data_IF_448666831904
#
_entry.id   IF_448666831904
#
_cell.length_a   1.000
_cell.length_b   1.000
_cell.length_c   1.000
_cell.angle_alpha   90.00
_cell.angle_beta   90.00
_cell.angle_gamma   90.00
#
_symmetry.space_group_name_H-M   'P 1'
#
loop_
_entity.id
_entity.type
_entity.pdbx_description
1 polymer ?
#
# COMPACT_ATOMS: atom_id res chain seq x y z
N UNK A 1 -2.40 7.04 7.53
CA UNK A 1 -3.51 7.18 8.72
C UNK A 1 -2.15 6.61 9.87
N UNK A 2 -1.47 6.02 9.86
CA UNK A 2 -0.25 5.31 10.76
C UNK A 2 0.55 6.79 10.89
N UNK A 3 1.13 6.77 9.97
CA UNK A 3 2.56 8.27 9.70
C UNK A 3 1.94 9.55 10.97
N UNK A 4 0.69 9.84 11.16
CA UNK A 4 -0.02 10.63 11.77
C UNK A 4 -0.15 10.26 13.38
N UNK A 5 -0.37 9.18 13.55
CA UNK A 5 -0.14 8.54 14.60
C UNK A 5 0.81 8.72 15.63
N UNK A 6 1.94 8.36 14.94
CA UNK A 6 3.44 8.12 14.93
C UNK A 6 3.95 9.55 15.61
N UNK A 7 3.30 10.69 14.84
CA UNK A 7 3.89 12.09 15.14
C UNK A 7 3.24 12.68 16.19
N UNK A 8 1.92 12.55 16.44
CA UNK A 8 0.98 13.33 17.26
C UNK A 8 0.45 12.95 18.41
N UNK A 9 0.41 10.99 18.74
CA UNK A 9 -0.28 11.14 20.52
C UNK A 9 0.95 9.62 20.44
N UNK A 10 1.16 9.39 22.17
CA UNK A 10 2.15 8.87 22.83
C UNK A 10 1.41 7.48 22.82
N UNK A 11 0.43 7.33 21.91
CA UNK A 11 -0.53 6.18 22.26
C UNK A 11 0.09 4.53 21.69
N UNK A 12 1.18 4.58 20.88
CA UNK A 12 1.91 3.51 20.51
C UNK A 12 3.25 3.64 21.24
N UNK A 13 3.80 2.57 21.40
CA UNK A 13 4.94 2.10 21.61
C UNK A 13 5.75 1.43 20.40
N UNK A 14 5.03 0.80 19.88
CA UNK A 14 5.93 0.60 18.94
C UNK A 14 4.94 0.38 17.38
N UNK A 15 5.78 0.59 16.39
CA UNK A 15 4.87 0.38 15.24
C UNK A 15 5.69 -0.22 13.83
N UNK A 16 4.52 -1.26 13.28
CA UNK A 16 5.15 -2.16 11.95
C UNK A 16 4.60 -1.41 11.01
N UNK A 17 4.67 -1.41 9.94
CA UNK A 17 4.54 -1.00 8.27
C UNK A 17 4.65 -1.89 7.34
N UNK A 18 3.99 -2.65 6.53
CA UNK A 18 3.98 -3.66 5.54
C UNK A 18 3.78 -2.45 4.35
N UNK A 19 4.94 -2.64 3.80
CA UNK A 19 4.72 -2.22 2.09
C UNK A 19 4.09 -0.75 2.17
N UNK A 20 4.46 -0.09 3.09
CA UNK A 20 3.48 1.33 3.20
C UNK A 20 3.39 2.01 2.00
N UNK A 21 2.20 2.91 1.27
CA UNK A 21 2.39 4.16 0.45
C UNK A 21 2.67 5.20 0.94
N UNK A 22 3.50 4.94 1.54
CA UNK A 22 4.56 6.84 1.62
C UNK A 22 4.73 7.19 0.46
N UNK A 23 5.01 6.48 -0.56
CA UNK A 23 5.00 6.62 -2.04
C UNK A 23 4.68 5.54 -2.88
N UNK A 24 3.70 6.44 -4.11
CA UNK A 24 3.26 5.33 -5.10
C UNK A 24 4.36 5.44 -6.61
N UNK A 25 4.20 5.06 -7.43
CA UNK A 25 4.94 4.73 -8.83
C UNK A 25 4.01 5.38 -9.24
N UNK A 26 4.00 6.43 -9.83
CA UNK A 26 3.21 7.09 -10.74
C UNK A 26 4.58 8.07 -11.80
N UNK A 27 4.38 8.08 -12.92
CA UNK A 27 4.97 8.78 -13.76
C UNK A 27 4.68 10.08 -14.11
N UNK A 28 5.32 11.06 -14.87
CA UNK A 28 5.15 12.51 -14.57
C UNK A 28 3.38 13.24 -15.67
N UNK A 29 3.48 11.81 -16.27
CA UNK A 29 2.01 12.16 -17.37
C UNK A 29 0.94 11.66 -16.40
N UNK A 30 1.01 10.88 -15.73
CA UNK A 30 0.00 10.25 -14.90
C UNK A 30 -0.20 11.33 -13.82
N UNK A 31 0.55 12.44 -13.44
CA UNK A 31 0.65 13.00 -12.40
C UNK A 31 -0.20 14.53 -12.86
N UNK A 32 0.30 15.18 -14.12
CA UNK A 32 -0.59 15.65 -15.02
C UNK A 32 -2.10 15.61 -14.96
N UNK A 33 -2.47 13.97 -15.58
CA UNK A 33 -4.11 13.47 -15.72
C UNK A 33 -4.33 13.55 -14.65
N UNK A 34 -3.67 13.13 -12.99
CA UNK A 34 -4.97 13.03 -12.28
C UNK A 34 -4.81 14.45 -11.55
N UNK A 35 -3.76 15.60 -11.72
CA UNK A 35 -4.18 17.31 -11.00
C UNK A 35 -5.46 17.73 -12.10
N UNK A 36 -5.86 17.26 -13.54
CA UNK A 36 -6.94 17.77 -14.10
C UNK A 36 -8.26 16.64 -13.66
N UNK A 37 -7.96 15.97 -13.41
CA UNK A 37 -9.06 14.89 -13.18
C UNK A 37 -9.53 15.22 -11.70
N UNK A 38 -8.83 16.43 -10.76
CA UNK A 38 -9.04 16.46 -9.28
C UNK A 38 -9.62 17.87 -9.50
N UNK A 39 -10.19 18.88 -10.61
CA UNK A 39 -10.53 19.56 -10.73
C UNK A 39 -12.02 19.14 -11.39
N UNK A 40 -12.62 17.54 -12.23
CA UNK A 40 -13.77 17.04 -12.18
C UNK A 40 -14.05 16.13 -10.34
N UNK A 41 -13.17 16.15 -9.19
CA UNK A 41 -13.22 16.14 -8.07
C UNK A 41 -14.36 16.97 -7.32
N UNK A 42 -13.84 18.39 -7.92
CA UNK A 42 -14.23 19.58 -7.10
C UNK A 42 -15.97 19.43 -7.82
N UNK A 43 -16.43 19.40 -9.03
CA UNK A 43 -17.71 19.47 -9.42
C UNK A 43 -18.26 18.36 -9.17
N UNK A 44 -17.89 16.91 -8.29
CA UNK A 44 -18.93 15.93 -7.80
C UNK A 44 -18.67 14.93 -8.70
N UNK A 45 -17.38 14.79 -9.25
CA UNK A 45 -16.99 13.42 -10.29
C UNK A 45 -15.83 12.54 -9.25
N UNK A 46 -16.02 12.84 -8.29
CA UNK A 46 -14.52 12.10 -7.33
C UNK A 46 -15.29 10.81 -7.40
N UNK A 47 -16.33 9.89 -6.83
CA UNK A 47 -16.51 8.80 -7.00
C UNK A 47 -16.35 7.89 -8.16
N UNK A 48 -16.47 8.71 -9.07
CA UNK A 48 -16.28 7.90 -10.84
C UNK A 48 -15.03 7.03 -10.48
N UNK A 49 -14.47 5.61 -10.87
CA UNK A 49 -14.07 4.43 -10.85
C UNK A 49 -13.00 5.14 -12.01
N UNK A 50 -11.44 5.11 -11.38
CA UNK A 50 -10.70 5.26 -12.85
C UNK A 50 -10.47 4.47 -14.01
N UNK A 51 -10.71 3.27 -13.88
CA UNK A 51 -10.75 1.64 -14.45
C UNK A 51 -12.11 1.08 -14.10
N UNK A 52 -12.94 0.93 -14.99
CA UNK A 52 -14.06 -0.36 -15.42
C UNK A 52 -13.38 -1.62 -14.01
N UNK A 53 -13.95 -1.65 -13.02
CA UNK A 53 -13.27 -3.38 -12.05
C UNK A 53 -13.23 -4.11 -13.00
N UNK A 54 -12.47 -4.75 -12.83
CA UNK A 54 -12.09 -6.30 -13.46
C UNK A 54 -13.07 -7.29 -13.25
N UNK A 55 -14.24 -6.92 -12.51
CA UNK A 55 -15.22 -7.62 -12.15
C UNK A 55 -16.85 -7.17 -12.62
N UNK A 56 -16.68 -6.26 -12.96
CA UNK A 56 -17.83 -5.53 -13.55
C UNK A 56 -18.64 -6.57 -14.70
N UNK A 57 -18.64 -7.27 -14.93
CA UNK A 57 -18.91 -8.32 -16.05
C UNK A 57 -20.46 -8.32 -16.21
N UNK A 58 -21.58 -8.52 -16.75
CA UNK A 58 -22.97 -9.35 -16.60
C UNK A 58 -22.79 -10.45 -15.83
N UNK A 59 -21.57 -10.90 -15.54
CA UNK A 59 -21.89 -12.17 -15.05
C UNK A 59 -21.44 -12.14 -13.73
N UNK A 60 -20.67 -11.25 -13.01
CA UNK A 60 -20.80 -10.76 -11.99
C UNK A 60 -19.19 -10.65 -11.33
N UNK A 61 -18.28 -11.43 -11.67
CA UNK A 61 -16.85 -11.54 -11.10
C UNK A 61 -15.92 -11.77 -12.70
N UNK A 62 -15.07 -11.03 -12.82
CA UNK A 62 -14.08 -11.68 -13.73
C UNK A 62 -12.77 -12.09 -12.69
N UNK A 63 -11.77 -12.69 -12.77
CA UNK A 63 -10.84 -12.93 -12.43
C UNK A 63 -9.82 -12.56 -13.02
N UNK A 64 -9.15 -11.42 -12.32
CA UNK A 64 -7.96 -10.93 -13.02
C UNK A 64 -6.44 -12.45 -13.11
N UNK A 65 -5.90 -12.22 -13.72
CA UNK A 65 -4.74 -13.44 -14.62
C UNK A 65 -4.09 -13.29 -13.38
N UNK A 66 -3.43 -14.50 -12.52
CA UNK A 66 -2.58 -14.38 -11.77
C UNK A 66 -1.40 -13.75 -12.24
N UNK A 67 -1.11 -13.81 -13.45
CA UNK A 67 -0.01 -13.73 -14.32
C UNK A 67 -0.13 -11.89 -14.59
N UNK A 68 -1.03 -11.06 -14.40
CA UNK A 68 -1.37 -9.90 -14.10
C UNK A 68 -0.87 -9.32 -12.75
N UNK A 69 -1.30 -9.69 -11.64
CA UNK A 69 -1.32 -9.16 -10.32
C UNK A 69 -0.18 -8.90 -10.17
N UNK A 70 -0.05 -7.84 -9.09
CA UNK A 70 1.02 -6.87 -8.63
C UNK A 70 0.96 -7.41 -7.16
N UNK A 71 0.57 -8.30 -6.65
CA UNK A 71 -0.06 -8.69 -4.78
C UNK A 71 1.20 -9.35 -4.40
N UNK A 72 1.06 -10.49 -5.00
CA UNK A 72 1.57 -11.90 -4.46
C UNK A 72 2.01 -12.58 -5.63
N UNK A 73 3.28 -13.54 -5.56
CA UNK A 73 3.46 -14.70 -5.73
C UNK A 73 3.30 -16.15 -5.71
N UNK A 74 2.37 -15.81 -4.62
CA UNK A 74 1.23 -17.33 -4.22
C UNK A 74 0.23 -17.34 -4.80
N UNK A 75 0.01 -18.50 -5.70
CA UNK A 75 -1.19 -18.48 -6.61
C UNK A 75 -2.61 -18.56 -6.04
N UNK A 76 -2.19 -19.59 -4.86
CA UNK A 76 -3.14 -20.09 -4.05
C UNK A 76 -3.59 -19.37 -3.42
N UNK A 77 -3.34 -18.53 -2.47
CA UNK A 77 -3.55 -17.63 -1.75
C UNK A 77 -4.13 -16.54 -2.89
N UNK A 78 -4.03 -16.25 -3.99
CA UNK A 78 -4.37 -15.12 -5.20
C UNK A 78 -5.84 -15.39 -5.24
N UNK A 79 -6.12 -16.85 -5.74
CA UNK A 79 -7.40 -17.40 -6.02
C UNK A 79 -8.04 -17.29 -5.00
N UNK A 80 -7.77 -17.63 -3.92
CA UNK A 80 -8.30 -17.84 -2.14
C UNK A 80 -9.50 -16.64 -2.16
N UNK A 81 -8.47 -15.40 -2.40
CA UNK A 81 -9.13 -14.01 -2.48
C UNK A 81 -10.48 -13.30 -3.42
N UNK A 82 -10.40 -14.21 -4.24
CA UNK A 82 -11.63 -14.16 -5.22
C UNK A 82 -12.44 -15.37 -4.59
N UNK A 83 -12.41 -16.35 -4.51
CA UNK A 83 -13.18 -17.55 -4.25
C UNK A 83 -13.68 -16.42 -2.97
N UNK A 84 -13.53 -15.62 -1.92
CA UNK A 84 -14.21 -15.05 -0.76
C UNK A 84 -15.08 -13.97 -1.45
N UNK A 85 -14.58 -13.08 -2.10
CA UNK A 85 -15.00 -12.22 -3.07
C UNK A 85 -16.88 -12.88 -3.65
N UNK A 86 -16.56 -14.20 -4.39
CA UNK A 86 -17.46 -14.48 -4.95
C UNK A 86 -18.69 -14.77 -4.23
N UNK A 87 -18.05 -15.43 -2.68
CA UNK A 87 -19.51 -15.53 -2.17
C UNK A 87 -19.83 -14.33 -0.94
N UNK A 88 -18.87 -13.77 -0.97
CA UNK A 88 -19.35 -12.22 -0.38
C UNK A 88 -19.05 -11.03 -1.37
N UNK A 89 -19.89 -10.83 -2.75
CA UNK A 89 -19.77 -9.69 -3.71
C UNK A 89 -19.79 -8.08 -2.41
N UNK A 90 -19.99 -8.33 -1.47
CA UNK A 90 -20.06 -6.67 -0.83
C UNK A 90 -19.08 -5.93 -0.29
N UNK A 91 -18.14 -7.51 -0.49
CA UNK A 91 -16.91 -7.18 0.53
C UNK A 91 -16.10 -6.90 -0.92
N UNK A 92 -16.50 -6.24 -2.01
CA UNK A 92 -15.60 -6.43 -3.18
C UNK A 92 -15.66 -4.60 -3.27
N UNK A 93 -14.47 -4.19 -3.62
CA UNK A 93 -14.39 -2.47 -3.80
C UNK A 93 -14.14 -2.37 -5.18
N UNK A 94 -15.01 -1.29 -5.44
CA UNK A 94 -15.58 -0.64 -7.23
C UNK A 94 -14.46 -0.37 -7.84
N UNK A 95 -12.67 -0.66 -7.76
CA UNK A 95 -11.87 0.05 -7.98
C UNK A 95 -11.13 1.48 -7.70
N UNK A 96 -10.40 2.32 -8.01
CA UNK A 96 -9.32 3.31 -7.67
C UNK A 96 -10.48 4.43 -8.14
N UNK A 97 -11.22 5.36 -7.57
CA UNK A 97 -11.80 6.61 -8.11
C UNK A 97 -10.96 7.43 -8.27
N UNK A 98 -11.37 8.60 -8.71
CA UNK A 98 -10.62 9.86 -8.94
C UNK A 98 -10.06 10.76 -7.99
N UNK A 99 -10.95 10.76 -6.87
CA UNK A 99 -10.83 11.38 -5.82
C UNK A 99 -9.94 10.79 -4.95
N UNK A 100 -10.17 9.13 -4.82
CA UNK A 100 -9.24 8.79 -4.24
C UNK A 100 -7.38 9.08 -4.29
N UNK A 101 -7.34 8.93 -5.90
CA UNK A 101 -6.04 8.81 -6.40
C UNK A 101 -5.63 10.24 -6.39
N UNK A 102 -6.72 11.18 -6.36
CA UNK A 102 -6.30 12.20 -5.70
C UNK A 102 -5.69 12.90 -4.63
N UNK A 103 -6.22 11.99 -3.49
CA UNK A 103 -5.88 12.43 -2.13
C UNK A 103 -4.80 11.65 -2.12
N UNK A 104 -4.51 10.26 -2.31
CA UNK A 104 -3.04 9.76 -2.43
C UNK A 104 -2.45 10.09 -2.72
N UNK A 105 -2.21 10.69 -4.08
CA UNK A 105 -1.07 11.84 -4.57
C UNK A 105 -0.27 12.93 -3.78
N UNK A 106 -1.34 13.73 -3.34
CA UNK A 106 -1.48 14.81 -2.41
C UNK A 106 -1.01 14.22 -1.22
N UNK A 107 -1.85 13.55 -0.39
CA UNK A 107 -0.42 12.97 0.68
C UNK A 107 0.43 12.58 0.35
N UNK A 108 0.96 11.42 -0.66
CA UNK A 108 2.12 10.93 -0.85
C UNK A 108 3.43 12.32 -0.93
N UNK A 109 3.23 13.16 -1.78
CA UNK A 109 3.36 14.69 -1.99
C UNK A 109 3.45 15.09 -0.58
N UNK A 110 2.85 14.92 0.33
CA UNK A 110 3.12 15.67 1.28
C UNK A 110 4.60 14.73 2.11
N UNK A 111 4.19 13.92 1.94
CA UNK A 111 5.09 12.58 2.92
C UNK A 111 6.71 13.11 2.23
N UNK A 112 6.56 13.39 1.35
CA UNK A 112 8.22 13.55 0.60
C UNK A 112 8.72 15.16 1.52
N UNK A 113 7.80 15.44 2.27
CA UNK A 113 8.47 16.80 2.94
C UNK A 113 8.44 16.76 4.26
N UNK A 114 8.22 16.14 4.94
CA UNK A 114 8.36 15.88 6.44
C UNK A 114 9.76 14.98 6.72
N UNK A 115 10.16 16.06 7.73
CA UNK A 115 11.68 15.48 8.27
C UNK A 115 11.59 14.40 9.35
N UNK A 116 11.60 12.90 8.60
CA UNK A 116 11.28 11.80 9.23
C UNK A 116 11.96 11.51 10.27
N UNK A 117 13.28 12.20 10.51
CA UNK A 117 13.76 11.69 11.70
C UNK A 117 13.65 12.57 12.67
N UNK A 118 13.00 13.81 12.98
CA UNK A 118 12.09 14.19 14.03
C UNK A 118 10.76 13.77 13.91
N UNK A 119 10.52 13.53 13.23
CA UNK A 119 8.63 13.41 12.84
C UNK A 119 8.44 11.43 13.76
N UNK A 120 9.27 10.55 13.19
CA UNK A 120 9.12 9.55 14.31
C UNK A 120 9.58 9.39 15.66
N UNK A 121 9.10 9.16 16.39
CA UNK A 121 9.20 9.19 17.74
C UNK A 121 9.05 7.98 18.50
N UNK A 122 8.84 6.89 17.75
CA UNK A 122 8.58 5.84 18.19
C UNK A 122 9.88 4.58 17.34
N UNK A 123 10.21 3.68 18.10
CA UNK A 123 10.53 2.31 17.29
C UNK A 123 9.92 1.88 16.17
N UNK A 124 10.30 1.87 14.78
CA UNK A 124 9.33 1.61 13.80
C UNK A 124 10.04 0.12 13.01
N UNK A 125 9.57 -0.68 12.52
CA UNK A 125 9.47 -1.39 11.95
C UNK A 125 8.63 -1.40 10.44
N UNK A 126 9.94 -1.36 9.67
CA UNK A 126 9.30 -1.29 7.88
C UNK A 126 9.48 -2.46 7.10
N UNK A 127 8.99 -3.37 7.07
CA UNK A 127 9.00 -4.31 6.32
C UNK A 127 8.56 -4.17 4.57
N UNK A 128 10.21 -4.29 3.71
CA UNK A 128 9.82 -4.06 2.31
C UNK A 128 10.09 -4.21 1.52
N UNK A 129 8.78 -4.44 0.33
CA UNK A 129 8.87 -5.24 -0.49
C UNK A 129 9.84 -4.85 -1.23
N UNK A 130 10.46 -5.87 -2.15
CA UNK A 130 11.38 -5.35 -2.75
C UNK A 130 11.18 -5.46 -4.68
N UNK A 131 9.55 -6.61 -5.06
CA UNK A 131 9.62 -6.64 -6.12
C UNK A 131 7.61 -5.91 -6.25
N UNK A 132 7.90 -5.00 -5.31
CA UNK A 132 6.35 -4.00 -5.32
C UNK A 132 6.14 -3.24 -6.65
N UNK A 133 5.20 -3.19 -7.47
CA UNK A 133 4.78 -2.92 -8.56
C UNK A 133 4.29 -1.18 -8.02
N UNK A 134 3.26 -1.44 -7.00
CA UNK A 134 2.51 -0.43 -6.67
C UNK A 134 2.81 0.74 -5.73
N UNK A 135 3.79 0.59 -5.10
CA UNK A 135 5.14 1.60 -4.28
C UNK A 135 5.85 1.69 -4.54
N UNK A 136 6.21 3.09 -4.31
CA UNK A 136 7.90 2.96 -4.71
C UNK A 136 8.80 2.82 -3.07
N UNK A 137 9.39 1.55 -3.38
CA UNK A 137 10.19 0.60 -2.37
C UNK A 137 11.39 1.56 -2.02
N UNK A 138 11.71 1.69 -2.83
CA UNK A 138 12.88 2.39 -2.90
C UNK A 138 13.16 4.14 -2.04
N UNK A 139 11.65 4.84 -2.61
CA UNK A 139 11.76 6.15 -1.92
C UNK A 139 11.19 6.09 -0.30
N UNK A 140 10.57 4.64 -0.73
CA UNK A 140 10.17 4.38 1.24
C UNK A 140 11.27 4.19 2.16
N UNK A 141 12.30 3.65 1.47
CA UNK A 141 13.42 3.39 2.57
C UNK A 141 14.06 4.76 2.60
N UNK A 142 13.96 5.21 1.79
CA UNK A 142 14.98 6.43 1.63
C UNK A 142 14.54 7.34 2.61
N UNK A 143 13.00 7.67 2.78
CA UNK A 143 12.46 8.11 3.35
C UNK A 143 12.27 8.39 4.59
N UNK A 144 11.86 6.76 5.21
CA UNK A 144 11.98 6.29 6.63
C UNK A 144 12.85 6.04 7.00
N UNK A 145 13.93 5.39 6.62
CA UNK A 145 15.07 5.34 6.88
C UNK A 145 16.36 6.86 7.17
N UNK A 146 15.76 7.94 6.88
CA UNK A 146 16.38 8.86 7.63
C UNK A 146 16.12 9.05 9.40
N UNK A 147 15.53 8.19 10.27
CA UNK A 147 15.56 8.19 11.72
C UNK A 147 16.10 6.86 12.03
N UNK A 148 16.84 6.79 13.01
CA UNK A 148 18.07 6.13 13.73
C UNK A 148 16.55 5.17 14.56
N UNK A 149 15.25 5.28 14.68
CA UNK A 149 14.24 4.78 15.03
C UNK A 149 13.77 3.67 14.35
N UNK A 150 14.22 3.39 12.73
CA UNK A 150 13.12 2.83 12.09
C UNK A 150 14.33 1.18 11.33
N UNK A 151 14.24 0.39 11.62
CA UNK A 151 14.36 -0.98 11.43
C UNK A 151 13.64 -1.42 10.00
N UNK A 152 14.86 -1.85 9.06
CA UNK A 152 14.13 -2.09 7.66
C UNK A 152 14.56 -3.27 7.23
N UNK A 153 13.55 -4.11 6.98
CA UNK A 153 13.82 -5.59 6.84
C UNK A 153 13.12 -5.59 5.15
N UNK A 154 14.15 -6.00 4.42
CA UNK A 154 13.45 -6.01 2.89
C UNK A 154 13.65 -7.17 2.71
N UNK A 155 12.35 -7.47 1.84
CA UNK A 155 11.73 -8.72 1.68
C UNK A 155 11.58 -9.34 0.18
N UNK A 156 11.99 -9.98 -0.80
CA UNK A 156 11.94 -10.40 -1.70
C UNK A 156 10.43 -11.03 -1.82
N UNK A 157 9.16 -9.96 -2.44
CA UNK A 157 8.19 -9.96 -2.06
C UNK A 157 7.29 -9.09 -3.15
N UNK A 158 6.13 -9.20 -3.49
CA UNK A 158 5.40 -8.41 -4.07
C UNK A 158 4.65 -7.54 -2.90
N UNK A 159 3.73 -6.83 -3.52
CA UNK A 159 3.10 -5.91 -2.31
C UNK A 159 2.35 -6.17 -0.90
N UNK A 160 1.89 -7.49 -1.12
CA UNK A 160 1.30 -8.20 -0.10
C UNK A 160 2.06 -8.69 0.59
N UNK A 161 2.96 -8.41 1.52
CA UNK A 161 3.88 -9.38 2.13
C UNK A 161 3.15 -11.25 2.85
N UNK A 162 1.70 -10.53 3.75
CA UNK A 162 1.39 -11.34 4.67
C UNK A 162 0.68 -12.23 3.38
N UNK A 163 0.82 -11.91 2.56
CA UNK A 163 0.13 -13.29 1.00
C UNK A 163 0.67 -13.85 0.38
N UNK A 164 1.90 -13.55 0.59
CA UNK A 164 3.03 -14.59 0.05
C UNK A 164 3.63 -15.92 0.20
N UNK A 165 4.31 -16.47 -0.28
CA UNK A 165 4.48 -17.97 0.23
C UNK A 165 4.69 -17.98 1.49
N UNK A 166 4.52 -19.33 2.15
CA UNK A 166 5.07 -19.59 3.73
C UNK A 166 6.69 -19.09 3.81
N UNK A 167 7.20 -19.45 2.93
CA UNK A 167 9.06 -19.00 3.14
C UNK A 167 9.37 -17.45 3.43
N UNK A 168 8.07 -16.87 2.70
CA UNK A 168 7.99 -14.88 2.97
C UNK A 168 7.45 -14.19 3.98
N UNK A 169 6.63 -15.11 4.49
CA UNK A 169 5.83 -14.67 5.52
C UNK A 169 6.13 -14.92 6.67
N UNK A 170 6.98 -16.21 6.69
CA UNK A 170 8.01 -17.05 8.11
C UNK A 170 8.75 -16.12 8.15
N UNK A 171 9.63 -15.62 7.17
CA UNK A 171 10.56 -14.47 7.31
C UNK A 171 9.85 -13.09 7.92
N UNK A 172 8.99 -12.88 7.45
CA UNK A 172 8.43 -11.16 7.89
C UNK A 172 7.91 -11.33 9.11
N UNK A 173 6.86 -12.59 9.84
CA UNK A 173 7.28 -13.04 11.35
C UNK A 173 7.66 -12.96 12.14
N UNK A 174 8.89 -13.80 11.53
CA UNK A 174 10.61 -13.41 12.55
C UNK A 174 10.58 -12.24 12.67
N UNK A 175 10.55 -11.03 11.55
CA UNK A 175 11.33 -9.94 12.14
C UNK A 175 10.32 -9.06 12.55
N UNK A 176 8.84 -9.21 12.91
CA UNK A 176 7.72 -8.86 13.51
C UNK A 176 8.02 -8.94 14.93
N UNK A 177 8.25 -10.52 15.62
CA UNK A 177 8.45 -11.09 16.54
C UNK A 177 9.98 -10.78 17.06
N UNK A 178 10.82 -10.11 16.89
CA UNK A 178 12.16 -10.41 17.05
C UNK A 178 11.91 -8.83 17.61
N UNK A 179 11.31 -7.72 16.32
CA UNK A 179 10.98 -6.44 16.81
C UNK A 179 10.06 -5.69 18.10
N UNK A 180 9.04 -6.85 18.08
CA UNK A 180 8.47 -6.47 19.76
C UNK A 180 8.71 -7.24 20.78
N UNK A 181 9.99 -8.36 20.62
CA UNK A 181 10.15 -8.80 22.16
C UNK A 181 11.80 -7.77 22.36
N UNK A 182 12.55 -6.90 21.49
CA UNK A 182 13.70 -6.42 21.38
C UNK A 182 12.73 -4.73 22.02
#
# INVERSE_FOLDING_TARGET
>A
MASYFISKKNVLEKCILCAPMVSVRANASSRRIVKLLGLLDNIGYGSFPMQKPSWDSEDGWIEEPFEDNALTTDRERFERSFKFLKKCPELGVKGITIGWLKHALKRTNQFKKIQWNIAIKRPLLLLDAMEDKLVNSHLNKELLGQSDLVEIKSLKSQHEIMMETDEIRDEAWKSIDNFLNS
#
